data_IF_999020364959
#
_entry.id   IF_999020364959
#
_cell.length_a   1.000
_cell.length_b   1.000
_cell.length_c   1.000
_cell.angle_alpha   90.00
_cell.angle_beta   90.00
_cell.angle_gamma   90.00
#
_symmetry.space_group_name_H-M   'P 1'
#
loop_
_entity.id
_entity.type
_entity.pdbx_description
1 polymer ?
#
# COMPACT_ATOMS: atom_id res chain seq x y z
N UNK A 1 30.31 -17.10 1.89
CA UNK A 1 30.31 -16.23 2.68
C UNK A 1 30.48 -16.42 4.64
N UNK A 2 31.58 -16.09 4.82
CA UNK A 2 31.44 -16.30 6.43
C UNK A 2 30.27 -15.42 6.82
N UNK A 3 29.53 -16.15 7.50
CA UNK A 3 28.33 -15.25 7.73
C UNK A 3 29.46 -15.26 9.73
N UNK A 4 29.26 -13.68 9.55
CA UNK A 4 30.24 -13.32 10.78
C UNK A 4 29.35 -14.25 11.90
N UNK A 5 29.59 -13.76 13.33
CA UNK A 5 29.21 -13.80 14.15
C UNK A 5 28.16 -13.18 14.42
N UNK A 6 26.45 -13.89 14.68
CA UNK A 6 25.62 -13.30 14.86
C UNK A 6 25.62 -12.05 16.31
N UNK A 7 25.24 -11.00 16.01
CA UNK A 7 25.93 -10.04 17.19
C UNK A 7 24.49 -10.67 18.00
N UNK A 8 24.36 -11.01 19.40
CA UNK A 8 23.76 -11.75 20.39
C UNK A 8 22.51 -10.94 20.74
N UNK A 9 22.80 -9.38 20.36
CA UNK A 9 21.65 -8.27 20.91
C UNK A 9 20.73 -8.79 19.63
N UNK A 10 20.80 -8.86 18.13
CA UNK A 10 19.99 -9.06 17.11
C UNK A 10 19.17 -10.17 17.34
N UNK A 11 20.18 -11.59 17.76
CA UNK A 11 19.61 -12.96 18.01
C UNK A 11 18.24 -12.73 19.10
N UNK A 12 18.94 -11.72 20.36
CA UNK A 12 17.84 -11.87 21.10
C UNK A 12 16.66 -11.56 20.65
N UNK A 13 16.55 -9.99 20.07
CA UNK A 13 15.57 -9.32 19.06
C UNK A 13 15.11 -10.58 18.37
N UNK A 14 15.06 -11.24 17.57
CA UNK A 14 14.44 -12.96 17.10
C UNK A 14 14.16 -13.32 17.33
N UNK A 15 14.52 -13.96 18.91
CA UNK A 15 13.84 -14.64 19.81
C UNK A 15 12.77 -13.89 20.25
N UNK A 16 12.68 -12.49 20.55
CA UNK A 16 11.65 -11.91 20.69
C UNK A 16 10.39 -11.86 19.28
N UNK A 17 10.69 -11.85 18.30
CA UNK A 17 9.69 -12.10 17.25
C UNK A 17 9.14 -13.62 16.99
N UNK A 18 10.20 -14.19 17.53
CA UNK A 18 9.72 -15.90 16.96
C UNK A 18 8.54 -16.12 18.14
N UNK A 19 8.79 -15.75 19.35
CA UNK A 19 7.47 -15.46 20.75
C UNK A 19 6.68 -14.87 20.35
N UNK A 20 6.45 -13.36 19.43
CA UNK A 20 5.49 -12.70 19.38
C UNK A 20 4.62 -13.65 18.26
N UNK A 21 5.24 -14.14 17.34
CA UNK A 21 4.52 -14.76 16.02
C UNK A 21 3.79 -16.35 17.23
N UNK A 22 4.39 -16.67 17.78
CA UNK A 22 3.70 -17.80 18.69
C UNK A 22 2.42 -17.62 18.96
N UNK A 23 2.48 -16.41 19.84
CA UNK A 23 1.38 -15.42 21.16
C UNK A 23 0.39 -15.23 19.86
N UNK A 24 0.34 -14.80 18.54
CA UNK A 24 -0.52 -14.14 17.90
C UNK A 24 -1.09 -15.22 16.99
N UNK A 25 -0.61 -16.43 17.37
CA UNK A 25 -1.02 -17.99 16.42
C UNK A 25 -0.42 -17.67 14.82
N UNK A 26 0.61 -17.04 14.86
CA UNK A 26 0.87 -17.15 13.28
C UNK A 26 2.25 -18.46 13.13
N UNK A 27 2.33 -18.70 12.08
CA UNK A 27 3.01 -19.72 11.12
C UNK A 27 4.39 -19.12 10.88
N UNK A 28 5.24 -19.13 11.05
CA UNK A 28 6.26 -18.50 10.24
C UNK A 28 6.77 -20.12 9.73
N UNK A 29 7.17 -19.62 8.21
CA UNK A 29 8.44 -20.67 7.35
C UNK A 29 9.14 -19.83 7.11
N UNK A 30 10.15 -20.48 6.88
CA UNK A 30 11.46 -20.26 6.30
C UNK A 30 12.02 -21.30 4.99
N UNK A 31 12.26 -20.48 3.96
CA UNK A 31 12.25 -20.91 2.33
C UNK A 31 14.06 -20.54 2.15
N UNK A 32 14.74 -21.95 2.23
CA UNK A 32 16.11 -22.04 2.19
C UNK A 32 16.56 -23.14 0.78
N UNK A 33 17.65 -22.61 0.11
CA UNK A 33 18.65 -23.23 -0.55
C UNK A 33 19.58 -23.45 -0.62
N UNK A 34 20.67 -22.95 0.27
CA UNK A 34 21.60 -23.39 0.99
C UNK A 34 22.21 -24.16 1.84
N UNK A 35 23.13 -24.43 2.43
CA UNK A 35 23.44 -24.82 3.90
C UNK A 35 23.84 -23.61 4.26
N UNK A 36 24.00 -23.43 6.05
CA UNK A 36 24.25 -22.73 6.39
C UNK A 36 24.54 -23.12 7.96
N UNK A 37 25.50 -22.62 8.78
CA UNK A 37 25.84 -22.93 9.98
C UNK A 37 25.83 -22.06 11.28
N UNK A 38 25.46 -22.24 12.28
CA UNK A 38 25.79 -21.51 12.96
C UNK A 38 26.68 -21.41 14.31
N UNK A 39 27.27 -20.65 14.73
CA UNK A 39 28.18 -20.75 15.45
C UNK A 39 27.70 -19.78 16.96
N UNK A 40 27.38 -20.30 17.78
CA UNK A 40 26.98 -19.13 19.27
C UNK A 40 28.05 -19.52 20.41
N UNK A 41 28.40 -18.15 20.79
CA UNK A 41 29.72 -18.04 22.25
C UNK A 41 30.47 -19.11 21.96
N UNK A 42 31.53 -19.03 21.05
CA UNK A 42 32.35 -19.90 20.86
C UNK A 42 32.24 -21.02 20.90
N UNK A 43 31.09 -21.37 20.60
CA UNK A 43 30.79 -23.60 20.94
C UNK A 43 31.15 -23.61 18.91
N UNK A 44 31.43 -24.80 18.76
CA UNK A 44 31.85 -25.84 17.91
C UNK A 44 30.62 -25.09 16.39
N UNK A 45 30.65 -24.96 15.13
CA UNK A 45 29.67 -24.67 14.12
C UNK A 45 28.42 -25.69 13.94
N UNK A 46 27.29 -25.61 13.93
CA UNK A 46 26.41 -26.40 14.23
C UNK A 46 25.64 -26.06 12.66
N UNK A 47 24.82 -27.06 12.46
CA UNK A 47 24.07 -27.04 10.99
C UNK A 47 22.87 -26.14 11.77
N UNK A 48 22.65 -24.83 11.18
CA UNK A 48 21.88 -23.56 11.28
C UNK A 48 20.20 -24.28 11.27
N UNK A 49 19.65 -25.04 10.46
CA UNK A 49 18.37 -25.88 10.46
C UNK A 49 18.13 -26.86 11.32
N UNK A 50 18.94 -27.66 11.63
CA UNK A 50 18.70 -28.72 13.05
C UNK A 50 19.12 -27.50 14.29
N UNK A 51 19.48 -26.16 14.26
CA UNK A 51 19.61 -25.81 15.64
C UNK A 51 18.07 -25.03 15.67
N UNK A 52 17.69 -24.26 14.39
CA UNK A 52 15.95 -23.92 14.30
C UNK A 52 14.80 -24.54 14.70
N UNK A 53 15.09 -26.17 14.42
CA UNK A 53 14.09 -26.94 14.93
C UNK A 53 14.08 -27.33 15.93
N UNK A 54 15.21 -27.09 16.86
CA UNK A 54 15.27 -27.73 18.26
C UNK A 54 14.54 -26.34 19.08
N UNK A 55 15.03 -24.96 18.86
CA UNK A 55 14.63 -23.57 19.54
C UNK A 55 13.43 -23.15 18.74
N UNK A 56 12.99 -22.87 17.70
CA UNK A 56 11.47 -22.60 17.16
C UNK A 56 10.78 -24.06 16.71
N UNK A 57 10.13 -24.51 17.29
CA UNK A 57 9.39 -25.81 16.96
C UNK A 57 8.51 -25.72 16.22
N UNK A 58 7.88 -24.30 15.76
CA UNK A 58 6.67 -23.64 15.69
C UNK A 58 7.31 -23.36 14.03
N UNK A 59 8.29 -23.51 13.94
CA UNK A 59 9.01 -22.69 12.44
C UNK A 59 8.95 -24.08 11.55
N UNK A 60 8.37 -23.69 10.29
CA UNK A 60 7.84 -24.69 9.21
C UNK A 60 9.67 -24.57 8.56
N UNK A 61 10.74 -25.74 8.38
CA UNK A 61 11.29 -24.98 7.46
C UNK A 61 11.36 -25.60 6.04
N UNK A 62 11.49 -25.22 4.93
CA UNK A 62 11.45 -25.65 3.56
C UNK A 62 13.28 -25.33 2.91
N UNK A 63 13.68 -26.42 2.67
CA UNK A 63 15.20 -26.09 2.14
C UNK A 63 14.99 -27.15 1.28
N UNK A 64 15.67 -27.30 -0.30
CA UNK A 64 16.33 -28.65 -1.01
C UNK A 64 16.81 -29.26 -0.07
N UNK A 65 17.60 -28.86 0.55
CA UNK A 65 19.07 -29.85 1.43
C UNK A 65 18.23 -31.12 2.21
N UNK A 66 17.36 -30.77 2.89
CA UNK A 66 16.12 -31.61 3.05
C UNK A 66 15.16 -32.66 2.49
N UNK A 67 14.52 -31.71 1.41
CA UNK A 67 13.35 -32.26 0.32
C UNK A 67 14.25 -31.73 -0.87
N UNK A 68 14.40 -32.46 -2.05
CA UNK A 68 14.98 -32.37 -3.32
C UNK A 68 13.76 -32.05 -4.19
N UNK A 69 12.18 -32.04 -3.69
CA UNK A 69 11.29 -31.87 -4.20
C UNK A 69 11.13 -30.23 -4.47
N UNK A 70 11.16 -29.69 -3.45
CA UNK A 70 11.21 -27.95 -3.13
C UNK A 70 11.89 -27.59 -4.24
N UNK A 71 10.82 -26.23 -4.98
CA UNK A 71 11.49 -25.87 -6.63
C UNK A 71 13.00 -24.84 -5.42
N UNK A 72 13.68 -24.38 -6.41
CA UNK A 72 14.49 -22.77 -6.09
C UNK A 72 14.02 -21.58 -5.75
N UNK A 73 14.48 -21.23 -4.74
CA UNK A 73 14.16 -19.79 -4.43
C UNK A 73 14.16 -18.97 -5.42
N UNK A 74 13.78 -18.08 -5.75
CA UNK A 74 13.61 -17.47 -6.45
C UNK A 74 12.55 -17.55 -7.90
N UNK A 75 12.47 -18.92 -7.80
CA UNK A 75 11.14 -19.27 -8.95
C UNK A 75 9.79 -18.61 -8.12
N UNK A 76 9.21 -18.63 -9.53
CA UNK A 76 7.17 -18.35 -8.75
C UNK A 76 7.23 -20.15 -8.09
N UNK A 77 7.78 -21.08 -8.95
CA UNK A 77 7.24 -22.69 -8.34
C UNK A 77 7.74 -22.87 -6.78
N UNK A 78 8.61 -21.86 -6.36
CA UNK A 78 8.62 -22.23 -5.14
C UNK A 78 7.98 -21.46 -3.57
N UNK A 79 7.72 -20.49 -4.35
CA UNK A 79 6.53 -19.76 -3.49
C UNK A 79 5.14 -20.02 -3.66
N UNK A 80 4.62 -20.51 -4.66
CA UNK A 80 3.64 -21.57 -4.80
C UNK A 80 3.59 -23.09 -4.08
N UNK A 81 4.74 -23.59 -4.44
CA UNK A 81 4.68 -24.57 -3.49
C UNK A 81 5.13 -24.44 -1.80
N UNK A 82 5.47 -23.65 -1.14
CA UNK A 82 5.08 -23.20 -0.13
C UNK A 82 3.72 -23.02 0.20
N UNK A 83 3.18 -22.10 -0.86
CA UNK A 83 1.84 -21.55 -0.58
C UNK A 83 0.69 -22.54 -0.22
N UNK A 84 0.80 -23.89 -1.44
CA UNK A 84 0.10 -25.17 -1.25
C UNK A 84 0.54 -26.12 -0.01
N UNK A 85 1.69 -25.89 0.17
CA UNK A 85 1.97 -27.23 1.37
C UNK A 85 1.02 -26.23 3.03
N UNK A 86 1.18 -24.95 2.79
CA UNK A 86 0.72 -24.56 4.07
C UNK A 86 -0.69 -23.96 3.87
N UNK A 87 -1.26 -23.86 2.63
CA UNK A 87 -3.02 -24.39 2.29
C UNK A 87 -3.12 -22.22 2.44
N UNK A 88 -2.55 -21.59 1.91
CA UNK A 88 -2.21 -20.18 1.82
C UNK A 88 -2.59 -19.48 0.70
N UNK A 89 -2.84 -18.17 0.45
CA UNK A 89 -2.97 -17.28 -0.58
C UNK A 89 -2.11 -16.80 -0.36
N UNK A 90 -1.38 -16.42 -1.60
CA UNK A 90 -0.16 -14.94 -1.88
C UNK A 90 -0.55 -13.81 -0.59
N UNK A 91 -1.67 -13.35 -0.64
CA UNK A 91 -2.45 -11.77 0.16
C UNK A 91 -2.90 -12.12 1.30
N UNK A 92 -2.36 -13.47 2.13
CA UNK A 92 -2.61 -14.00 3.79
C UNK A 92 -1.53 -13.86 3.88
N UNK A 93 0.08 -13.64 3.06
CA UNK A 93 1.11 -13.85 4.52
C UNK A 93 1.73 -12.60 3.58
N UNK A 94 2.78 -12.39 4.61
CA UNK A 94 4.26 -11.38 3.99
C UNK A 94 5.54 -12.11 4.27
N UNK A 95 6.71 -11.28 3.08
CA UNK A 95 7.44 -11.85 2.94
C UNK A 95 8.90 -11.15 4.02
N UNK A 96 9.53 -11.69 5.15
CA UNK A 96 10.86 -10.96 5.29
C UNK A 96 11.79 -11.12 5.06
N UNK A 97 12.67 -10.46 4.45
CA UNK A 97 13.87 -10.43 3.91
C UNK A 97 14.89 -9.81 3.76
N UNK A 98 16.26 -9.95 3.48
CA UNK A 98 17.28 -8.77 3.50
C UNK A 98 18.41 -9.04 2.08
N UNK A 99 17.70 -9.72 1.36
CA UNK A 99 18.52 -9.85 -0.12
C UNK A 99 18.00 -9.79 -1.27
N UNK A 100 18.31 -9.65 -2.62
CA UNK A 100 18.02 -9.24 -3.86
C UNK A 100 17.38 -10.65 -4.09
N UNK A 101 17.70 -11.81 -3.36
CA UNK A 101 16.99 -13.24 -4.09
C UNK A 101 15.76 -13.48 -3.15
N UNK A 102 15.62 -12.56 -1.78
CA UNK A 102 14.69 -12.67 -0.83
C UNK A 102 13.26 -11.93 -2.08
N UNK A 103 13.95 -10.72 -2.19
CA UNK A 103 12.72 -9.85 -3.44
C UNK A 103 12.46 -10.27 -4.43
N UNK A 104 13.41 -11.49 -4.97
CA UNK A 104 12.64 -11.70 -6.21
C UNK A 104 11.92 -12.99 -5.78
N UNK A 105 11.85 -13.70 -4.38
CA UNK A 105 11.18 -14.74 -4.65
C UNK A 105 9.59 -14.52 -3.97
N UNK A 106 9.65 -13.20 -3.09
CA UNK A 106 8.50 -12.16 -2.87
C UNK A 106 7.70 -11.77 -3.98
N UNK A 107 8.06 -10.97 -5.03
CA UNK A 107 7.75 -10.56 -6.02
C UNK A 107 6.88 -11.51 -6.95
N UNK A 108 7.76 -12.72 -7.35
CA UNK A 108 7.24 -14.26 -8.27
C UNK A 108 6.28 -14.42 -7.24
N UNK A 109 6.17 -14.21 -5.98
CA UNK A 109 5.00 -15.49 -5.06
C UNK A 109 3.83 -14.01 -5.28
N UNK A 110 4.45 -12.71 -5.69
CA UNK A 110 2.57 -11.78 -5.09
C UNK A 110 2.80 -11.37 -3.75
N UNK A 111 3.56 -11.63 -3.05
CA UNK A 111 3.99 -11.28 -1.79
C UNK A 111 4.54 -10.24 -0.94
N UNK A 112 3.91 -9.24 -0.01
CA UNK A 112 4.56 -7.89 0.45
C UNK A 112 5.71 -8.13 0.98
N UNK A 113 6.86 -7.46 0.49
CA UNK A 113 7.83 -7.87 0.77
C UNK A 113 8.40 -6.90 2.22
N UNK A 114 8.62 -7.44 2.92
CA UNK A 114 9.54 -6.81 4.42
C UNK A 114 11.17 -6.72 4.48
N UNK A 115 11.30 -5.63 4.03
CA UNK A 115 12.95 -5.64 3.95
C UNK A 115 13.66 -5.42 5.32
N UNK A 116 14.35 -6.77 5.67
CA UNK A 116 14.95 -6.40 6.81
C UNK A 116 16.43 -6.29 6.97
N UNK A 117 16.74 -5.05 7.60
CA UNK A 117 17.99 -4.43 7.06
C UNK A 117 18.95 -4.55 8.38
N UNK A 118 18.30 -4.94 9.56
CA UNK A 118 18.97 -5.29 10.62
C UNK A 118 20.49 -6.23 10.46
N UNK A 119 19.46 -7.36 9.28
CA UNK A 119 20.63 -8.10 9.17
C UNK A 119 22.07 -8.05 7.87
N UNK A 120 21.08 -7.60 7.04
CA UNK A 120 21.61 -7.21 5.75
C UNK A 120 20.51 -6.43 4.48
N UNK A 121 21.45 -4.91 4.02
CA UNK A 121 20.86 -4.11 3.14
C UNK A 121 21.37 -4.45 2.12
N UNK A 122 21.21 -5.08 0.96
CA UNK A 122 21.51 -5.96 -0.43
C UNK A 122 20.42 -5.71 -1.34
N UNK A 123 19.16 -4.78 -1.01
CA UNK A 123 18.44 -4.68 -1.75
C UNK A 123 17.86 -3.47 -1.73
N UNK A 124 17.01 -2.47 -2.22
CA UNK A 124 16.50 -1.47 -2.09
C UNK A 124 15.18 -1.71 -2.47
N UNK A 125 14.45 -2.48 -2.56
CA UNK A 125 13.17 -3.27 -2.92
C UNK A 125 12.09 -3.66 -1.35
N UNK A 126 10.84 -3.08 -1.18
CA UNK A 126 10.45 -3.51 -0.31
C UNK A 126 10.00 -2.45 0.77
N UNK A 127 9.46 -2.10 1.72
CA UNK A 127 9.31 -2.02 3.21
C UNK A 127 10.09 -2.08 3.99
N UNK A 128 11.04 -0.90 4.31
CA UNK A 128 12.36 -1.32 5.12
C UNK A 128 12.19 -0.95 7.00
N UNK A 129 12.88 -2.09 7.68
CA UNK A 129 12.58 -2.11 8.86
C UNK A 129 13.82 -2.38 9.55
N UNK A 130 14.53 -1.58 10.41
CA UNK A 130 15.95 -1.45 11.35
C UNK A 130 16.18 -2.74 11.95
N UNK A 131 14.73 -3.03 12.59
CA UNK A 131 14.60 -3.97 13.48
C UNK A 131 13.85 -4.64 13.74
N UNK A 132 13.62 -5.60 14.23
CA UNK A 132 12.86 -6.76 14.64
C UNK A 132 11.59 -6.96 15.40
N UNK A 133 11.50 -5.62 15.94
CA UNK A 133 10.69 -5.02 17.07
C UNK A 133 9.37 -4.09 15.86
N UNK A 134 10.40 -3.38 14.82
CA UNK A 134 9.57 -3.11 13.80
C UNK A 134 8.63 -3.69 13.22
N UNK A 135 9.38 -4.91 12.50
CA UNK A 135 8.40 -5.86 11.94
C UNK A 135 6.95 -6.59 12.72
N UNK A 136 7.71 -6.55 14.00
CA UNK A 136 6.44 -7.00 15.01
C UNK A 136 5.39 -6.34 15.53
N UNK A 137 5.69 -4.90 15.19
CA UNK A 137 4.59 -3.87 15.45
C UNK A 137 3.98 -3.59 14.05
N UNK A 138 4.30 -3.49 12.75
CA UNK A 138 4.23 -3.42 11.23
C UNK A 138 3.13 -4.51 11.60
N UNK A 139 3.27 -5.95 12.02
CA UNK A 139 2.03 -6.95 11.52
C UNK A 139 1.47 -7.07 12.51
N UNK A 140 1.20 -6.43 13.91
CA UNK A 140 0.83 -6.91 14.68
C UNK A 140 -0.64 -5.42 14.61
N UNK A 141 -0.43 -4.46 14.26
CA UNK A 141 -0.77 -3.11 14.08
C UNK A 141 -1.59 -2.88 12.86
N UNK A 142 -1.10 -3.52 11.82
CA UNK A 142 -1.37 -3.05 10.64
C UNK A 142 -1.70 -4.51 9.47
N UNK A 143 -1.15 -6.11 9.82
CA UNK A 143 -1.61 -6.72 9.17
C UNK A 143 -2.86 -8.02 9.61
N UNK A 144 -2.68 -7.56 10.78
CA UNK A 144 -3.66 -8.62 11.48
C UNK A 144 -5.16 -7.92 11.81
N UNK A 145 -5.02 -6.80 11.53
CA UNK A 145 -6.62 -5.98 11.16
C UNK A 145 -7.19 -6.97 10.59
N UNK A 146 -8.56 -6.94 10.98
CA UNK A 146 -10.04 -7.48 10.32
C UNK A 146 -10.76 -6.78 8.85
N UNK A 147 -10.54 -5.87 8.95
CA UNK A 147 -11.18 -4.47 8.53
C UNK A 147 -10.52 -3.91 7.54
N UNK A 148 -10.57 -3.47 6.79
CA UNK A 148 -9.48 -2.96 5.65
C UNK A 148 -9.79 -1.77 5.16
N UNK A 149 -10.93 -1.72 4.80
CA UNK A 149 -11.74 -0.12 4.51
C UNK A 149 -13.20 0.08 4.91
N UNK A 150 -12.96 1.15 4.77
CA UNK A 150 -13.98 1.87 5.69
C UNK A 150 -15.37 1.93 5.05
N UNK A 151 -15.12 2.89 3.76
CA UNK A 151 -16.08 3.16 2.76
C UNK A 151 -15.80 2.26 1.45
N UNK A 152 -16.97 1.94 0.60
CA UNK A 152 -16.78 1.22 -0.48
C UNK A 152 -17.14 1.04 -1.59
N UNK A 153 -17.26 1.72 -3.15
CA UNK A 153 -18.16 1.92 -4.01
C UNK A 153 -18.03 1.27 -4.37
N UNK A 154 -18.71 0.07 -5.22
CA UNK A 154 -18.53 -0.99 -6.30
C UNK A 154 -19.94 -0.94 -6.82
N UNK A 155 -19.97 -0.56 -7.66
CA UNK A 155 -21.21 -0.49 -9.12
C UNK A 155 -20.65 -0.65 -10.35
N UNK A 156 -20.79 -1.64 -11.13
CA UNK A 156 -20.37 -2.18 -12.78
C UNK A 156 -18.36 -1.83 -12.54
N UNK A 157 -18.17 -1.43 -13.44
CA UNK A 157 -16.73 -0.78 -13.63
C UNK A 157 -16.37 -0.11 -12.69
N UNK A 158 -17.24 0.73 -11.51
CA UNK A 158 -17.16 1.78 -10.89
C UNK A 158 -16.59 1.51 -9.53
N UNK A 159 -15.21 1.54 -9.00
CA UNK A 159 -14.60 0.86 -8.12
C UNK A 159 -13.98 2.17 -7.10
N UNK A 160 -14.10 2.44 -5.70
CA UNK A 160 -13.86 2.97 -4.82
C UNK A 160 -13.86 2.65 -3.56
N UNK A 161 -12.79 2.76 -2.97
CA UNK A 161 -12.35 2.66 -1.27
C UNK A 161 -11.53 3.79 -0.61
N UNK A 162 -12.10 3.31 0.34
CA UNK A 162 -11.26 4.66 1.29
C UNK A 162 -10.98 3.76 2.61
N UNK A 163 -9.90 4.41 3.26
CA UNK A 163 -9.04 4.00 4.65
C UNK A 163 -9.70 4.44 5.82
N UNK A 164 -10.14 5.69 5.64
CA UNK A 164 -10.98 5.83 7.32
C UNK A 164 -11.79 6.83 6.48
N UNK A 165 -13.06 6.88 7.71
CA UNK A 165 -13.78 8.16 7.89
C UNK A 165 -12.83 9.63 8.26
N UNK A 166 -13.26 10.90 7.48
CA UNK A 166 -12.55 12.05 8.04
C UNK A 166 -13.93 13.11 8.33
N UNK A 167 -13.36 13.33 9.56
CA UNK A 167 -14.43 14.59 10.45
C UNK A 167 -13.59 14.93 11.62
N UNK A 168 -13.60 16.24 11.52
CA UNK A 168 -13.10 17.45 12.38
C UNK A 168 -14.05 17.18 13.33
N UNK A 169 -15.33 17.32 13.17
CA UNK A 169 -15.82 17.76 14.15
C UNK A 169 -16.23 17.48 15.74
N UNK A 170 -16.33 18.19 16.77
CA UNK A 170 -16.49 17.78 18.53
C UNK A 170 -17.50 16.68 18.40
N UNK A 171 -17.89 16.46 17.67
CA UNK A 171 -19.96 15.63 17.72
C UNK A 171 -19.74 14.50 17.30
N UNK A 172 -18.16 14.12 16.74
CA UNK A 172 -17.79 12.78 16.29
C UNK A 172 -16.70 12.25 17.44
N UNK A 173 -16.83 11.92 18.48
CA UNK A 173 -15.80 11.84 18.84
C UNK A 173 -14.48 10.73 18.88
N UNK A 174 -15.56 9.57 17.87
CA UNK A 174 -14.68 8.25 17.22
C UNK A 174 -13.53 9.06 16.53
N UNK A 175 -14.25 9.65 15.56
CA UNK A 175 -13.45 9.79 13.56
C UNK A 175 -12.36 11.35 14.61
N UNK A 176 -12.89 12.22 15.40
CA UNK A 176 -11.87 12.68 15.91
C UNK A 176 -10.81 12.42 16.52
N UNK A 177 -10.49 11.31 17.26
CA UNK A 177 -9.71 10.60 17.95
C UNK A 177 -8.54 10.61 17.03
N UNK A 178 -8.62 10.31 15.84
CA UNK A 178 -7.48 9.96 14.85
C UNK A 178 -7.34 11.04 13.45
N UNK A 179 -8.56 11.90 13.32
CA UNK A 179 -8.91 12.87 12.40
C UNK A 179 -7.87 13.57 11.90
N UNK A 180 -7.34 14.33 13.38
CA UNK A 180 -6.06 15.02 13.15
C UNK A 180 -5.23 14.73 12.76
N UNK A 181 -4.19 13.81 13.45
CA UNK A 181 -3.05 12.89 13.21
C UNK A 181 -3.40 12.39 11.43
N UNK A 182 -4.63 11.76 11.03
CA UNK A 182 -4.64 11.32 9.22
C UNK A 182 -4.30 12.22 8.87
N UNK A 183 -5.11 13.23 8.62
CA UNK A 183 -4.88 14.64 7.99
C UNK A 183 -3.67 15.27 7.75
N UNK A 184 -2.76 15.28 9.05
CA UNK A 184 -1.48 15.83 9.10
C UNK A 184 -0.66 14.92 8.11
N UNK A 185 -0.86 13.55 8.41
CA UNK A 185 0.21 12.61 7.43
C UNK A 185 -0.35 12.94 6.33
N UNK A 186 -1.59 13.00 5.54
CA UNK A 186 -1.83 12.65 4.25
C UNK A 186 -1.83 14.44 3.77
N UNK A 187 -1.71 15.42 4.23
CA UNK A 187 -1.50 16.97 3.81
C UNK A 187 -0.46 16.53 3.67
N UNK A 188 0.52 16.79 5.27
CA UNK A 188 1.46 17.50 5.14
C UNK A 188 2.61 16.38 5.90
N UNK A 189 2.30 15.31 5.40
CA UNK A 189 3.53 14.49 6.05
C UNK A 189 4.14 14.25 7.24
N UNK A 190 3.55 14.44 8.19
CA UNK A 190 3.68 15.05 9.45
C UNK A 190 2.70 13.95 10.27
N UNK A 191 3.64 14.11 11.98
CA UNK A 191 2.24 13.23 12.30
C UNK A 191 2.80 11.40 12.15
N UNK A 192 1.95 10.40 12.54
CA UNK A 192 2.46 8.99 12.46
C UNK A 192 2.11 8.44 10.96
N UNK A 193 2.70 9.48 10.02
CA UNK A 193 2.53 8.86 8.85
C UNK A 193 3.04 7.58 8.20
N UNK A 194 4.00 6.48 8.54
CA UNK A 194 4.42 5.36 8.66
C UNK A 194 2.91 4.50 9.00
N UNK A 195 2.47 5.03 9.86
CA UNK A 195 1.43 4.05 10.36
C UNK A 195 -0.02 4.41 9.21
N UNK A 196 0.02 5.20 8.64
CA UNK A 196 -1.27 5.76 7.81
C UNK A 196 -1.14 5.42 6.32
N UNK A 197 0.25 5.18 5.83
CA UNK A 197 0.87 4.59 4.46
C UNK A 197 0.77 3.29 4.79
N UNK A 198 1.42 2.65 6.14
CA UNK A 198 1.25 1.32 6.21
C UNK A 198 -0.06 1.10 6.11
N UNK A 199 -1.28 1.02 6.97
CA UNK A 199 -2.13 1.15 7.25
C UNK A 199 -3.42 1.11 5.87
N UNK A 200 -2.92 1.95 4.30
CA UNK A 200 -3.26 2.02 3.27
C UNK A 200 -2.40 0.61 2.50
N UNK A 201 -1.34 0.50 2.39
CA UNK A 201 -0.67 -0.58 1.60
C UNK A 201 -0.97 -1.72 2.56
N UNK A 202 -1.27 -2.47 3.36
CA UNK A 202 -1.80 -3.50 3.98
C UNK A 202 -3.12 -3.68 3.54
N UNK A 203 -3.72 -3.16 3.48
CA UNK A 203 -5.70 -2.86 2.81
C UNK A 203 -5.43 -2.90 1.55
N UNK A 204 -4.97 -2.17 0.35
CA UNK A 204 -4.73 -2.68 -0.83
C UNK A 204 -4.06 -3.87 -1.14
N UNK A 205 -3.04 -4.27 -0.45
CA UNK A 205 -2.64 -5.74 -0.40
C UNK A 205 -3.53 -7.16 0.18
N UNK A 206 -3.95 -6.90 1.36
CA UNK A 206 -4.66 -7.77 1.95
C UNK A 206 -6.48 -8.33 1.05
N UNK A 207 -7.03 -7.16 0.66
CA UNK A 207 -7.90 -6.97 -0.05
C UNK A 207 -7.30 -7.51 -1.67
N UNK A 208 -6.51 -7.67 -1.93
CA UNK A 208 -6.16 -8.11 -3.77
C UNK A 208 -6.23 -6.88 -4.72
N UNK A 209 -6.35 -5.61 -4.21
CA UNK A 209 -5.96 -4.98 -5.34
C UNK A 209 -5.10 -4.59 -6.02
N UNK A 210 -3.67 -5.35 -5.85
CA UNK A 210 -2.36 -5.36 -6.15
C UNK A 210 -2.33 -6.04 -7.15
N UNK A 211 -3.17 -7.37 -7.17
CA UNK A 211 -3.73 -8.41 -8.47
C UNK A 211 -4.52 -8.28 -9.38
N UNK A 212 -5.12 -7.12 -9.73
CA UNK A 212 -5.94 -6.21 -10.48
C UNK A 212 -4.91 -5.22 -11.45
N UNK A 213 -4.18 -4.36 -11.08
CA UNK A 213 -3.63 -3.26 -11.21
C UNK A 213 -2.73 -3.50 -12.07
N UNK A 214 -2.85 -2.67 -13.19
CA UNK A 214 -0.77 -2.34 -14.15
C UNK A 214 0.04 -1.54 -13.65
N UNK A 215 -0.94 -0.23 -13.20
CA UNK A 215 0.14 1.14 -12.82
C UNK A 215 -0.77 1.63 -11.66
N UNK A 216 0.03 2.70 -10.89
CA UNK A 216 -0.19 3.35 -9.46
C UNK A 216 0.01 4.54 -10.03
N UNK A 217 -0.86 5.82 -9.68
CA UNK A 217 -0.59 6.37 -10.03
C UNK A 217 -1.08 7.57 -8.37
N UNK A 218 -0.78 8.68 -8.48
CA UNK A 218 -1.14 9.90 -7.44
C UNK A 218 -2.24 10.79 -8.40
N UNK A 219 -3.05 11.34 -7.77
CA UNK A 219 -3.92 12.54 -7.94
C UNK A 219 -2.79 13.78 -7.89
N UNK A 220 -2.77 14.75 -8.53
CA UNK A 220 -1.46 15.54 -8.47
C UNK A 220 -1.94 16.73 -7.02
N UNK A 221 -1.10 17.46 -6.69
CA UNK A 221 -1.86 18.49 -5.62
C UNK A 221 -2.44 19.72 -6.66
N UNK A 222 -2.70 20.80 -5.83
CA UNK A 222 -3.93 21.94 -6.49
C UNK A 222 -3.07 22.59 -7.38
N UNK A 223 -1.61 22.93 -6.94
CA UNK A 223 -0.81 23.41 -7.75
C UNK A 223 0.40 23.27 -8.72
N UNK A 224 0.73 23.44 -9.42
CA UNK A 224 1.81 22.92 -10.21
C UNK A 224 2.83 22.55 -10.02
N UNK A 225 3.05 21.37 -9.88
CA UNK A 225 4.50 20.64 -9.30
C UNK A 225 4.40 20.59 -8.23
N UNK A 226 3.10 20.17 -7.47
CA UNK A 226 3.25 20.38 -6.12
C UNK A 226 2.63 18.65 -5.88
N UNK A 227 3.69 17.60 -5.38
CA UNK A 227 2.87 16.56 -4.98
C UNK A 227 3.12 16.07 -3.76
N UNK A 228 2.16 15.13 -3.07
CA UNK A 228 3.03 14.77 -1.63
C UNK A 228 3.96 13.24 -1.66
N UNK A 229 5.68 13.76 -1.37
CA UNK A 229 6.50 13.26 -1.64
C UNK A 229 6.44 11.44 -1.09
N UNK A 230 6.11 11.35 0.51
CA UNK A 230 6.01 10.32 1.25
C UNK A 230 4.88 9.57 0.53
N UNK A 231 3.65 9.78 0.45
CA UNK A 231 2.79 9.15 -0.41
C UNK A 231 3.24 8.51 -1.40
N UNK A 232 4.36 9.26 -2.79
CA UNK A 232 4.42 9.23 -3.98
C UNK A 232 5.83 8.13 -3.44
N UNK A 233 6.20 7.94 -3.15
CA UNK A 233 7.26 7.54 -2.13
C UNK A 233 7.16 5.86 -2.34
N UNK A 234 5.95 5.84 -1.49
CA UNK A 234 5.42 4.53 -0.62
C UNK A 234 4.89 3.81 -1.92
N UNK A 235 3.80 3.98 -2.86
CA UNK A 235 3.12 3.85 -3.68
C UNK A 235 4.02 3.16 -4.73
N UNK A 236 5.10 4.29 -4.96
CA UNK A 236 6.27 3.68 -5.76
C UNK A 236 6.82 2.10 -5.67
N UNK A 237 6.84 2.33 -3.64
CA UNK A 237 7.33 1.20 -3.46
C UNK A 237 6.37 -0.37 -3.18
N UNK A 238 5.52 -0.19 -2.87
CA UNK A 238 4.43 -1.06 -3.37
C UNK A 238 4.32 -1.33 -4.55
N UNK A 239 4.11 -0.88 -5.64
CA UNK A 239 4.54 -1.13 -7.18
C UNK A 239 5.40 -2.06 -6.92
N UNK A 240 6.56 -1.32 -6.55
CA UNK A 240 7.73 -2.60 -7.08
C UNK A 240 7.28 -3.99 -6.28
N UNK A 241 7.25 -4.15 -5.41
CA UNK A 241 6.84 -4.88 -4.69
C UNK A 241 5.97 -6.05 -5.46
N UNK A 242 5.42 -5.81 -6.63
CA UNK A 242 4.30 -6.36 -7.47
C UNK A 242 5.11 -6.46 -8.69
N UNK A 243 5.75 -5.94 -9.35
CA UNK A 243 6.22 -5.30 -10.84
C UNK A 243 5.30 -4.10 -11.49
N UNK A 244 4.50 -3.60 -10.42
CA UNK A 244 3.64 -2.33 -11.44
C UNK A 244 4.36 -1.19 -11.34
N UNK A 245 4.10 0.00 -12.70
CA UNK A 245 4.54 0.60 -12.43
C UNK A 245 4.12 2.05 -11.73
N UNK A 246 4.82 2.49 -11.02
CA UNK A 246 4.31 3.87 -10.42
C UNK A 246 4.60 5.03 -11.65
N UNK A 247 3.50 5.64 -11.75
CA UNK A 247 3.83 6.83 -12.93
C UNK A 247 3.28 8.17 -12.07
N UNK A 248 4.36 8.38 -12.00
CA UNK A 248 4.13 10.03 -10.81
C UNK A 248 3.37 11.02 -11.39
N UNK A 249 3.95 11.31 -12.82
CA UNK A 249 3.97 12.57 -13.60
C UNK A 249 2.44 11.75 -14.42
N UNK A 250 1.71 10.77 -14.48
CA UNK A 250 0.41 10.65 -15.60
C UNK A 250 -0.67 11.76 -15.43
N UNK A 251 -0.90 12.29 -14.10
CA UNK A 251 -1.90 13.34 -14.40
C UNK A 251 -1.28 14.69 -14.18
N UNK A 252 -0.92 15.31 -15.03
CA UNK A 252 -0.31 16.47 -14.86
C UNK A 252 -1.21 17.57 -14.63
N UNK A 253 -1.21 18.70 -13.89
CA UNK A 253 -1.59 20.24 -13.35
C UNK A 253 -0.61 21.11 -14.45
N UNK A 254 -1.43 21.21 -15.32
CA UNK A 254 -1.49 22.43 -16.58
C UNK A 254 -2.06 23.82 -16.06
N UNK A 255 -2.87 23.76 -14.66
CA UNK A 255 -3.15 24.96 -14.13
C UNK A 255 -3.87 25.05 -12.99
N UNK A 256 -3.07 25.95 -12.30
CA UNK A 256 -3.39 25.53 -10.53
C UNK A 256 -5.23 26.37 -10.35
N UNK A 257 -5.16 24.77 -9.25
CA UNK A 257 -7.09 24.61 -9.08
C UNK A 257 -7.37 25.86 -8.11
N UNK A 258 -8.34 26.13 -8.04
CA UNK A 258 -9.00 26.80 -7.04
C UNK A 258 -8.73 26.16 -5.81
N UNK A 259 -8.40 26.12 -4.42
CA UNK A 259 -8.39 25.37 -3.80
C UNK A 259 -10.01 25.24 -3.19
N UNK A 260 -10.63 23.95 -2.69
CA UNK A 260 -12.24 24.06 -1.86
C UNK A 260 -12.24 25.22 -0.79
N UNK A 261 -11.18 24.76 0.59
CA UNK A 261 -11.14 25.45 1.35
C UNK A 261 -10.96 27.29 1.16
N UNK A 262 -10.17 27.87 -0.03
CA UNK A 262 -10.24 29.10 0.00
C UNK A 262 -11.43 29.26 -0.86
N UNK A 263 -11.99 28.28 -1.55
CA UNK A 263 -13.32 28.58 -2.30
C UNK A 263 -14.25 29.39 -1.03
N UNK A 264 -14.66 28.10 0.03
CA UNK A 264 -15.42 28.27 0.91
C UNK A 264 -15.56 29.53 1.89
N UNK A 265 -14.20 29.98 2.23
CA UNK A 265 -13.55 30.88 2.56
C UNK A 265 -14.43 32.48 2.06
N UNK A 266 -13.48 32.15 0.74
CA UNK A 266 -14.33 33.20 -0.51
C UNK A 266 -15.93 33.03 -0.93
N UNK A 267 -16.38 32.65 -0.31
CA UNK A 267 -17.68 32.22 -1.22
C UNK A 267 -17.95 32.01 -2.86
N UNK A 268 -16.38 31.39 -3.58
CA UNK A 268 -16.49 31.15 -4.37
C UNK A 268 -16.93 29.82 -4.95
N UNK A 269 -18.33 29.67 -6.01
CA UNK A 269 -18.55 28.81 -6.14
C UNK A 269 -17.57 28.06 -7.23
N UNK A 270 -17.07 26.62 -6.85
CA UNK A 270 -16.38 25.62 -7.55
C UNK A 270 -17.24 24.34 -7.35
N UNK A 271 -16.90 23.79 -8.95
CA UNK A 271 -17.78 22.49 -8.72
C UNK A 271 -16.50 21.74 -10.01
N UNK A 272 -17.34 20.64 -10.30
CA UNK A 272 -16.27 19.40 -11.04
C UNK A 272 -15.01 20.04 -11.75
N UNK A 273 -15.62 21.21 -12.95
CA UNK A 273 -14.87 21.46 -13.98
C UNK A 273 -13.56 21.83 -13.55
N UNK A 274 -13.83 22.74 -12.40
CA UNK A 274 -11.90 23.05 -11.74
C UNK A 274 -11.15 22.09 -11.39
N UNK A 275 -11.54 21.35 -11.39
CA UNK A 275 -10.49 19.91 -11.55
C UNK A 275 -10.42 19.19 -13.03
N UNK A 276 -11.57 19.15 -13.61
CA UNK A 276 -11.76 19.42 -14.97
C UNK A 276 -10.26 20.08 -15.99
N UNK A 277 -10.65 21.15 -15.81
CA UNK A 277 -10.27 22.17 -16.60
C UNK A 277 -9.02 22.57 -15.99
N UNK A 278 -8.24 21.85 -15.49
CA UNK A 278 -6.90 21.85 -15.00
C UNK A 278 -5.66 21.26 -14.80
N UNK A 279 -6.54 19.82 -15.46
CA UNK A 279 -5.48 18.47 -15.53
C UNK A 279 -5.64 18.05 -17.10
N UNK A 280 -4.54 17.24 -17.34
CA UNK A 280 -4.43 16.52 -18.56
C UNK A 280 -3.47 15.46 -17.95
N UNK A 281 -3.16 14.42 -19.11
CA UNK A 281 -2.18 13.31 -18.53
C UNK A 281 -1.44 13.52 -19.66
N UNK A 282 -0.04 13.16 -18.80
CA UNK A 282 0.81 13.02 -19.80
C UNK A 282 1.21 12.03 -20.34
N UNK A 283 1.34 11.86 -21.82
CA UNK A 283 1.04 10.64 -23.19
C UNK A 283 2.25 9.68 -22.59
N UNK A 284 3.78 10.06 -22.04
CA UNK A 284 4.82 9.29 -22.19
C UNK A 284 5.19 9.50 -20.89
N UNK A 285 4.39 9.27 -19.60
CA UNK A 285 4.89 9.74 -18.14
C UNK A 285 5.87 8.74 -17.68
N UNK A 286 7.00 9.20 -16.84
CA UNK A 286 8.10 8.40 -16.13
C UNK A 286 7.28 7.29 -15.12
N UNK A 287 8.37 6.25 -15.53
CA UNK A 287 7.92 5.02 -14.07
C UNK A 287 9.17 5.12 -13.56
N UNK A 288 8.84 5.14 -12.10
CA UNK A 288 9.41 4.97 -11.00
C UNK A 288 10.57 6.19 -11.50
N UNK A 289 9.86 7.36 -11.46
CA UNK A 289 11.25 8.63 -11.20
C UNK A 289 12.51 7.99 -12.09
N UNK A 290 12.72 7.18 -12.69
CA UNK A 290 13.54 6.62 -13.95
C UNK A 290 13.65 6.23 -15.00
N UNK A 291 12.66 5.79 -15.23
CA UNK A 291 12.13 5.97 -16.98
C UNK A 291 10.89 6.10 -17.63
N UNK A 292 11.39 7.23 -18.57
CA UNK A 292 10.42 7.57 -19.42
C UNK A 292 10.02 6.69 -20.30
N UNK A 293 8.74 6.79 -20.90
CA UNK A 293 8.22 5.67 -21.33
C UNK A 293 7.98 5.73 -23.01
N UNK A 294 8.41 5.12 -24.10
CA UNK A 294 8.59 5.58 -25.58
C UNK A 294 7.22 5.36 -26.07
N UNK A 295 5.97 4.50 -25.39
CA UNK A 295 4.42 5.17 -25.97
C UNK A 295 3.66 4.80 -24.48
N UNK A 296 3.03 5.44 -24.76
CA UNK A 296 1.29 5.51 -23.89
C UNK A 296 1.41 4.24 -23.28
N UNK A 297 1.82 4.30 -22.10
CA UNK A 297 1.24 2.90 -21.28
C UNK A 297 0.28 2.62 -20.67
N UNK A 298 -0.63 3.62 -20.64
CA UNK A 298 -2.01 3.36 -19.95
C UNK A 298 -3.01 3.39 -21.25
N UNK A 299 -3.66 2.48 -21.55
CA UNK A 299 -4.21 2.12 -22.62
C UNK A 299 -5.35 1.18 -22.46
N UNK A 300 -6.55 0.93 -23.60
CA UNK A 300 -6.90 -0.44 -23.23
C UNK A 300 -6.57 -1.77 -22.95
N UNK A 301 -7.08 -1.86 -21.94
CA UNK A 301 -6.89 -3.45 -21.10
C UNK A 301 -5.63 -3.45 -20.10
N UNK A 302 -5.61 -2.45 -19.79
CA UNK A 302 -4.59 -1.88 -18.40
C UNK A 302 -5.47 -0.95 -17.49
N UNK A 303 -5.20 -1.17 -16.41
CA UNK A 303 -6.16 -0.91 -15.21
C UNK A 303 -4.99 -0.04 -14.57
N UNK A 304 -5.50 1.39 -13.98
CA UNK A 304 -4.41 2.57 -13.29
C UNK A 304 -5.49 2.24 -11.71
N UNK A 305 -4.78 2.02 -10.49
CA UNK A 305 -4.87 2.29 -9.60
C UNK A 305 -5.16 4.45 -9.06
N UNK A 306 -5.30 4.92 -8.88
CA UNK A 306 -5.46 6.34 -8.82
C UNK A 306 -5.78 6.43 -7.07
N UNK A 307 -4.44 6.83 -6.71
CA UNK A 307 -4.79 7.31 -5.16
C UNK A 307 -4.70 8.92 -4.67
N UNK A 308 -5.46 9.27 -4.15
CA UNK A 308 -5.69 11.08 -3.39
C UNK A 308 -5.79 11.37 -2.04
N UNK A 309 -5.27 11.78 -1.41
CA UNK A 309 -5.04 11.83 0.31
C UNK A 309 -6.62 11.55 0.67
N UNK A 310 -7.43 12.79 0.37
CA UNK A 310 -9.12 13.10 0.98
C UNK A 310 -9.98 13.42 -0.19
N UNK A 311 -10.96 12.46 -0.03
CA UNK A 311 -12.10 12.48 -0.82
C UNK A 311 -13.74 13.23 -0.11
N UNK A 312 -13.94 14.60 -0.82
CA UNK A 312 -14.70 14.98 -0.30
C UNK A 312 -15.72 14.75 -1.21
N UNK A 313 -16.49 15.69 -2.37
CA UNK A 313 -17.19 15.03 -3.05
C UNK A 313 -16.95 14.26 -4.66
N UNK A 314 -15.64 14.03 -4.25
CA UNK A 314 -14.98 12.85 -5.57
C UNK A 314 -14.43 13.73 -6.72
N UNK A 315 -14.47 14.72 -6.62
CA UNK A 315 -14.31 15.38 -7.77
C UNK A 315 -13.02 15.38 -8.47
N UNK A 316 -12.22 15.12 -7.75
CA UNK A 316 -10.67 15.47 -7.97
C UNK A 316 -10.50 13.59 -8.41
N UNK A 317 -10.97 12.97 -8.02
CA UNK A 317 -10.71 11.71 -8.48
C UNK A 317 -11.59 11.07 -9.51
N UNK A 318 -12.75 11.63 -9.68
CA UNK A 318 -13.10 11.04 -11.11
C UNK A 318 -12.84 12.36 -12.12
N UNK A 319 -12.22 13.40 -11.94
CA UNK A 319 -11.75 14.09 -13.05
C UNK A 319 -10.70 13.07 -13.63
N UNK A 320 -9.43 13.04 -12.74
CA UNK A 320 -8.39 11.84 -12.62
C UNK A 320 -9.35 10.76 -13.57
N UNK A 321 -9.81 9.62 -13.10
CA UNK A 321 -10.53 8.38 -13.69
C UNK A 321 -11.34 9.05 -15.08
N UNK A 322 -11.93 9.57 -15.37
CA UNK A 322 -12.69 10.10 -16.70
C UNK A 322 -11.08 10.56 -17.76
N UNK A 323 -10.28 10.95 -17.34
CA UNK A 323 -9.14 11.39 -17.99
C UNK A 323 -8.49 9.97 -18.45
N UNK A 324 -8.02 9.30 -17.57
CA UNK A 324 -7.27 7.92 -18.15
C UNK A 324 -8.62 6.88 -18.57
N UNK A 325 -9.57 6.90 -18.29
CA UNK A 325 -10.49 6.00 -18.80
C UNK A 325 -10.99 6.94 -20.32
N UNK A 326 -10.89 7.63 -20.65
CA UNK A 326 -10.69 8.12 -21.86
C UNK A 326 -9.62 7.58 -22.81
N UNK A 327 -8.27 6.65 -22.25
CA UNK A 327 -7.20 6.16 -22.76
C UNK A 327 -8.07 4.85 -23.03
N UNK A 328 -8.71 4.13 -22.60
CA UNK A 328 -9.60 3.31 -22.69
C UNK A 328 -8.86 1.89 -21.39
N UNK A 329 -8.26 2.40 -21.08
CA UNK A 329 -8.09 2.01 -19.67
C UNK A 329 -9.26 1.86 -18.30
N UNK A 330 -8.97 0.62 -17.29
CA UNK A 330 -10.07 1.22 -16.23
C UNK A 330 -9.07 1.55 -15.13
N UNK A 331 -10.26 1.81 -14.51
CA UNK A 331 -9.21 2.55 -12.68
C UNK A 331 -9.86 1.57 -11.22
N UNK A 332 -8.94 1.62 -10.65
CA UNK A 332 -9.67 1.56 -8.95
C UNK A 332 -9.10 2.83 -8.36
N UNK A 333 -9.84 3.57 -8.09
CA UNK A 333 -9.88 4.65 -6.67
C UNK A 333 -9.78 4.80 -5.74
N UNK A 334 -8.43 4.70 -4.79
CA UNK A 334 -8.17 5.12 -3.20
C UNK A 334 -8.28 6.18 -2.95
N UNK A 335 -8.85 6.61 -1.79
CA UNK A 335 -8.07 7.33 -0.58
C UNK A 335 -7.86 7.06 0.73
N UNK A 336 -7.17 7.81 1.10
CA UNK A 336 -6.50 8.03 2.62
C UNK A 336 -7.92 8.26 3.56
N UNK A 337 -8.90 9.40 3.30
CA UNK A 337 -9.14 9.65 3.92
C UNK A 337 -10.96 10.13 3.22
N UNK A 338 -12.10 9.82 3.72
CA UNK A 338 -13.70 9.88 3.70
C UNK A 338 -14.26 11.02 3.95
N UNK A 339 -14.34 12.04 3.83
CA UNK A 339 -14.95 13.22 4.63
C UNK A 339 -16.47 12.14 4.52
N UNK A 340 -17.12 12.27 5.98
CA UNK A 340 -18.40 11.62 6.46
C UNK A 340 -19.26 12.04 6.51
N UNK A 341 -20.59 11.62 5.60
CA UNK A 341 -22.09 12.23 5.39
C UNK A 341 -21.94 12.75 4.19
N UNK A 342 -20.51 13.01 3.34
CA UNK A 342 -20.64 13.69 1.53
C UNK A 342 -20.78 12.57 0.84
N UNK A 343 -21.78 12.59 -0.29
CA UNK A 343 -21.90 11.71 -1.37
C UNK A 343 -20.73 11.45 -2.35
N UNK A 344 -20.00 10.83 -3.20
CA UNK A 344 -19.44 10.74 -4.15
C UNK A 344 -20.05 10.90 -5.45
N UNK A 345 -19.56 12.06 -6.21
CA UNK A 345 -20.35 12.54 -7.43
C UNK A 345 -19.58 12.28 -8.70
N UNK A 346 -20.09 11.40 -8.98
CA UNK A 346 -19.38 10.78 -10.97
C UNK A 346 -19.85 12.01 -11.31
N UNK A 347 -18.73 12.55 -12.92
CA UNK A 347 -18.77 13.27 -13.88
C UNK A 347 -19.55 12.64 -14.91
N UNK A 348 -20.59 13.36 -15.30
CA UNK A 348 -21.35 12.76 -16.29
C UNK A 348 -20.29 12.61 -18.25
N UNK A 349 -20.80 12.12 -18.92
CA UNK A 349 -20.32 12.28 -20.35
C UNK A 349 -19.41 13.43 -21.03
N UNK A 350 -17.83 13.10 -21.04
CA UNK A 350 -17.29 14.36 -21.56
C UNK A 350 -17.42 14.80 -23.38
N UNK A 351 -17.90 13.86 -23.84
CA UNK A 351 -17.69 13.91 -25.26
C UNK A 351 -16.58 13.39 -25.89
N UNK A 352 -16.21 13.76 -27.04
CA UNK A 352 -15.02 13.59 -27.71
C UNK A 352 -14.15 14.70 -27.34
N UNK A 353 -12.47 14.20 -26.38
CA UNK A 353 -11.28 14.93 -26.35
C UNK A 353 -10.46 14.36 -26.57
N UNK A 354 -8.87 15.15 -26.77
CA UNK A 354 -7.66 14.29 -26.56
C UNK A 354 -7.19 14.11 -24.97
N UNK A 355 -7.27 13.38 -24.17
CA UNK A 355 -6.76 13.58 -22.70
C UNK A 355 -5.52 13.96 -22.76
N UNK A 356 -4.47 14.07 -23.43
CA UNK A 356 -2.88 14.47 -23.44
C UNK A 356 -3.21 16.07 -23.89
N UNK A 357 -4.29 16.69 -24.17
CA UNK A 357 -4.22 18.22 -24.60
C UNK A 357 -5.20 19.19 -23.12
N UNK A 358 -4.67 19.94 -22.77
CA UNK A 358 -5.20 20.82 -21.94
C UNK A 358 -6.63 21.66 -22.30
N UNK A 359 -7.37 21.04 -21.86
CA UNK A 359 -9.11 21.18 -21.99
C UNK A 359 -10.05 22.08 -21.18
N UNK A 360 -10.79 22.49 -22.07
CA UNK A 360 -11.61 23.51 -21.44
C UNK A 360 -13.13 22.94 -21.36
N UNK A 361 -13.42 22.34 -20.76
CA UNK A 361 -15.06 22.07 -20.59
C UNK A 361 -16.11 22.97 -19.88
N UNK A 362 -17.45 23.19 -20.31
CA UNK A 362 -18.12 23.56 -19.52
C UNK A 362 -19.60 22.88 -19.57
N UNK A 363 -20.68 23.01 -18.95
CA UNK A 363 -21.93 22.44 -18.78
C UNK A 363 -21.92 20.69 -18.71
N UNK A 364 -20.80 20.09 -18.55
CA UNK A 364 -20.49 18.54 -18.26
C UNK A 364 -21.43 19.24 -17.10
N UNK A 365 -22.70 17.87 -16.65
CA UNK A 365 -23.50 17.31 -16.26
C UNK A 365 -22.66 16.42 -15.11
N UNK A 366 -23.65 16.39 -14.00
CA UNK A 366 -23.14 15.17 -12.63
C UNK A 366 -23.94 13.86 -13.57
N UNK A 367 -23.38 12.81 -13.16
CA UNK A 367 -23.91 11.47 -13.96
C UNK A 367 -24.41 10.42 -12.72
N UNK A 368 -23.78 10.23 -11.58
CA UNK A 368 -24.68 9.64 -10.84
C UNK A 368 -24.08 10.62 -9.25
N UNK A 369 -24.64 9.96 -8.27
CA UNK A 369 -24.66 10.74 -7.06
C UNK A 369 -24.13 9.07 -6.17
N UNK A 370 -23.77 8.65 -5.89
CA UNK A 370 -23.23 7.81 -4.78
C UNK A 370 -23.32 8.21 -3.22
N UNK A 371 -24.75 7.76 -2.67
CA UNK A 371 -24.61 8.66 -1.17
C UNK A 371 -24.48 7.66 -0.03
N UNK A 372 -23.75 8.37 0.45
CA UNK A 372 -22.12 7.82 1.71
C UNK A 372 -22.97 6.80 2.14
N UNK A 373 -24.22 6.53 2.99
CA UNK A 373 -25.02 5.46 3.52
C UNK A 373 -25.53 4.36 2.65
N UNK A 374 -25.63 4.81 1.34
CA UNK A 374 -26.53 3.81 0.78
C UNK A 374 -25.38 2.71 0.16
N UNK A 375 -23.75 2.94 -0.03
CA UNK A 375 -22.93 1.74 -0.17
C UNK A 375 -22.11 1.21 1.27
N UNK A 376 -21.23 0.24 1.08
CA UNK A 376 -20.87 -0.06 2.33
C UNK A 376 -19.91 0.61 2.85
N UNK A 377 -20.23 0.76 4.27
CA UNK A 377 -19.88 1.42 5.46
C UNK A 377 -19.72 0.92 6.49
N UNK A 378 -18.26 0.53 6.55
CA UNK A 378 -18.03 -0.35 8.13
C UNK A 378 -17.40 0.07 8.75
N UNK A 379 -18.51 0.71 9.99
CA UNK A 379 -17.99 1.19 11.29
C UNK A 379 -16.77 0.52 12.13
N UNK A 380 -16.94 -1.02 11.99
CA UNK A 380 -15.90 -1.62 12.51
C UNK A 380 -14.33 -1.33 12.71
N UNK A 381 -14.30 -1.51 10.93
CA UNK A 381 -12.72 -0.69 10.24
C UNK A 381 -12.52 0.69 10.57
N UNK A 382 -13.23 1.68 11.20
CA UNK A 382 -12.67 2.67 12.06
C UNK A 382 -12.82 2.52 12.87
N UNK A 383 -13.15 1.83 14.07
CA UNK A 383 -13.08 1.80 15.46
C UNK A 383 -11.36 0.98 15.68
N UNK A 384 -11.64 -0.04 14.46
CA UNK A 384 -10.68 -1.43 15.00
C UNK A 384 -9.11 -0.43 14.58
N UNK A 385 -9.22 0.52 13.28
CA UNK A 385 -7.74 1.69 12.99
C UNK A 385 -7.59 2.88 13.90
N UNK A 386 -8.66 3.29 14.78
CA UNK A 386 -8.40 4.04 15.82
C UNK A 386 -7.79 3.32 16.87
N UNK A 387 -7.78 2.22 17.15
CA UNK A 387 -7.43 1.31 18.44
C UNK A 387 -5.90 1.52 18.17
N UNK A 388 -6.01 0.69 16.53
CA UNK A 388 -4.21 0.23 16.17
C UNK A 388 -3.47 1.33 15.72
N UNK A 389 -4.08 2.49 16.19
CA UNK A 389 -3.10 3.72 16.00
C UNK A 389 -2.90 3.49 17.21
N UNK A 390 -3.33 3.48 18.17
CA UNK A 390 -3.38 4.03 19.67
C UNK A 390 -2.08 2.75 20.38
N UNK A 391 -2.47 1.29 19.94
CA UNK A 391 -1.60 0.57 20.01
C UNK A 391 0.15 0.67 19.10
N UNK A 392 -0.23 1.34 18.03
CA UNK A 392 1.16 1.26 17.46
C UNK A 392 1.88 2.68 17.69
N UNK A 393 1.33 3.96 18.75
CA UNK A 393 1.95 4.13 19.07
C UNK A 393 2.81 3.99 20.69
N UNK A 394 1.87 3.46 21.51
CA UNK A 394 2.50 2.88 22.66
C UNK A 394 3.35 1.31 22.64
N UNK A 395 3.49 0.58 21.45
CA UNK A 395 3.54 -0.63 21.03
C UNK A 395 5.11 -1.04 21.37
N UNK A 396 5.09 -2.31 22.29
CA UNK A 396 6.69 -3.01 22.83
C UNK A 396 6.10 -4.53 22.73
N UNK A 397 6.97 -4.95 23.26
CA UNK A 397 6.89 -6.38 22.82
C UNK A 397 5.73 -6.92 23.99
N UNK A 398 4.70 -7.51 23.44
CA UNK A 398 4.15 -8.04 24.16
C UNK A 398 4.55 -9.12 25.59
N UNK A 399 4.19 -9.25 26.89
CA UNK A 399 4.43 -10.20 27.77
C UNK A 399 4.62 -11.65 27.68
#
# INVERSE_FOLDING_TARGET
>A
MNMGKIDATVFTEVEKLMAFFKLRGLKPVLLANKRRTITLNGSAPRDLYDYLDEHFPELTIFTRLRDPKIPFKKTKAATEYVLSEMGWESNEVVYIGSSHDDMITALHGSILFLRATWYSNKTDYGFEFSEPKEVARFIDTLCLREHFWSHEIIDGDFEYYALAPFSTSPYKPTFAKYSHNARAAAKFGQGDVDFWLGALVTSMYFTGIHKRIDFIAAYPGHSEGVDNDKMCGDLMTFGKCFNKGYLHDLIERHKTAIKSQTARINKIPIDHHNQLNTIKLNKLPTKNYKTVYKKAPVKKGKTVLLVDDICTAGWSLDAGRKYIEKTGAKTILVTWLKTINTNYCSIGGMGNFDPYEANTFAGIPMDKQYGYHEYHVDGVASEELGDHLELYLDWDWPA
#
